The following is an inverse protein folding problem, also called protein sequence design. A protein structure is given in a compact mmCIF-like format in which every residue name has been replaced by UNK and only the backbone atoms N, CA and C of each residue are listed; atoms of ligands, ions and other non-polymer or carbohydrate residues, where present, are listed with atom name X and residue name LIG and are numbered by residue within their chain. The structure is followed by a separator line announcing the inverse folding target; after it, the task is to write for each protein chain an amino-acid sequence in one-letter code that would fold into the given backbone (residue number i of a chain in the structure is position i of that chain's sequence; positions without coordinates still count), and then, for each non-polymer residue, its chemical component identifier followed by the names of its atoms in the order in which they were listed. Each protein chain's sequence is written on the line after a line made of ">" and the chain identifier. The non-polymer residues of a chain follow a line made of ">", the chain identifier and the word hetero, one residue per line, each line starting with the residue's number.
data_IF_823385159626
#
_entry.id   IF_823385159626
#
_cell.length_a   1.000
_cell.length_b   1.000
_cell.length_c   1.000
_cell.angle_alpha   90.00
_cell.angle_beta   90.00
_cell.angle_gamma   90.00
#
_symmetry.space_group_name_H-M   'P 1'
#
loop_
_entity.id
_entity.type
_entity.pdbx_description
1 polymer ?
#
# COMPACT_ATOMS: atom_id res chain seq x y z
N UNK A 1 27.02 -0.85 12.17
CA UNK A 1 26.73 0.29 11.62
C UNK A 1 25.31 0.70 11.62
N UNK A 2 24.18 0.92 12.68
CA UNK A 2 23.26 0.99 12.16
C UNK A 2 22.97 2.69 11.82
N UNK A 3 22.07 1.90 10.32
CA UNK A 3 22.32 3.50 9.76
C UNK A 3 20.32 4.22 10.23
N UNK A 4 21.04 5.87 11.17
CA UNK A 4 19.43 6.13 11.61
C UNK A 4 18.79 6.21 10.38
N UNK A 5 17.71 5.71 10.33
CA UNK A 5 16.47 5.47 9.58
C UNK A 5 15.86 6.69 9.36
N UNK A 6 16.27 7.81 8.66
CA UNK A 6 15.48 9.09 8.84
C UNK A 6 14.02 8.84 8.59
N UNK A 7 13.18 9.50 9.10
CA UNK A 7 11.38 9.03 9.44
C UNK A 7 11.30 9.72 8.68
N UNK A 8 11.61 10.76 7.36
CA UNK A 8 11.59 11.40 6.53
C UNK A 8 11.12 10.45 4.76
N UNK A 9 12.04 9.08 4.65
CA UNK A 9 12.01 8.61 3.73
C UNK A 9 10.78 7.90 3.56
N UNK A 10 10.48 7.28 5.09
CA UNK A 10 9.30 6.61 4.90
C UNK A 10 7.82 7.05 5.11
N UNK A 11 8.03 8.55 5.41
CA UNK A 11 6.73 9.26 4.67
C UNK A 11 6.86 9.61 3.60
N UNK A 12 8.37 9.65 3.15
CA UNK A 12 7.83 10.22 1.34
C UNK A 12 7.31 9.26 0.92
N UNK A 13 7.79 7.49 0.87
CA UNK A 13 7.29 6.59 0.39
C UNK A 13 5.88 6.01 0.44
N UNK A 14 5.39 6.50 1.87
CA UNK A 14 3.72 6.26 2.49
C UNK A 14 2.95 7.50 1.52
N UNK A 15 3.43 8.34 1.85
CA UNK A 15 3.03 9.41 0.46
C UNK A 15 2.36 9.09 -1.18
N UNK A 16 3.57 8.58 -1.75
CA UNK A 16 3.60 7.49 -2.99
C UNK A 16 2.66 6.78 -3.04
N UNK A 17 2.69 5.72 -1.73
CA UNK A 17 1.92 4.67 -2.37
C UNK A 17 0.24 4.98 -1.68
N UNK A 18 -0.01 6.32 -0.98
CA UNK A 18 -1.36 6.49 -0.95
C UNK A 18 -1.80 7.00 -1.71
N UNK A 19 -1.02 8.08 -2.44
CA UNK A 19 -1.62 8.27 -3.70
C UNK A 19 -1.79 7.25 -5.13
N UNK A 20 -1.49 6.35 -5.23
CA UNK A 20 -1.39 5.67 -5.72
C UNK A 20 -2.43 4.43 -5.28
N UNK A 21 -2.98 4.70 -4.09
CA UNK A 21 -4.06 3.51 -3.41
C UNK A 21 -5.35 4.41 -3.61
N UNK A 22 -4.90 5.84 -3.47
CA UNK A 22 -6.71 6.74 -3.62
C UNK A 22 -6.91 6.15 -5.26
N UNK A 23 -5.56 6.62 -6.39
CA UNK A 23 -6.10 6.47 -7.45
C UNK A 23 -6.64 5.00 -8.01
N UNK A 24 -6.37 4.22 -7.38
CA UNK A 24 -6.87 2.83 -7.67
C UNK A 24 -7.98 2.30 -7.13
N UNK A 25 -8.37 2.66 -5.90
CA UNK A 25 -9.55 2.79 -5.58
C UNK A 25 -10.46 3.89 -6.53
N UNK A 26 -10.43 4.52 -6.73
CA UNK A 26 -11.61 5.87 -7.20
C UNK A 26 -11.67 5.00 -8.57
N UNK A 27 -10.51 4.95 -9.32
CA UNK A 27 -10.86 3.94 -10.73
C UNK A 27 -12.05 2.88 -10.99
N UNK A 28 -11.21 2.18 -9.35
CA UNK A 28 -12.29 0.78 -9.32
C UNK A 28 -13.89 1.30 -8.88
N UNK A 29 -14.21 2.43 -8.52
CA UNK A 29 -15.39 3.01 -8.40
C UNK A 29 -15.93 3.42 -9.55
N UNK A 30 -15.47 4.23 -10.05
CA UNK A 30 -16.13 5.36 -11.27
C UNK A 30 -15.72 4.63 -12.76
N UNK A 31 -14.38 3.79 -12.81
CA UNK A 31 -14.01 3.53 -14.27
C UNK A 31 -13.99 2.14 -14.90
N UNK A 32 -14.26 1.51 -13.84
CA UNK A 32 -13.78 -0.26 -13.69
C UNK A 32 -14.99 -0.80 -14.08
N UNK A 33 -15.43 -1.26 -15.29
CA UNK A 33 -16.39 -2.30 -15.55
C UNK A 33 -15.63 -4.00 -16.23
N UNK A 34 -15.53 -4.64 -15.21
CA UNK A 34 -15.03 -5.87 -16.12
C UNK A 34 -16.28 -6.82 -16.23
N UNK A 35 -16.12 -7.43 -17.50
CA UNK A 35 -16.93 -8.27 -17.92
C UNK A 35 -17.12 -9.62 -16.75
N UNK A 36 -16.89 -10.00 -16.14
CA UNK A 36 -16.87 -10.71 -15.03
C UNK A 36 -16.98 -10.13 -13.88
N UNK A 37 -18.13 -9.65 -12.95
CA UNK A 37 -18.13 -9.36 -11.46
C UNK A 37 -17.47 -9.42 -10.94
N UNK A 38 -16.65 -11.02 -10.42
CA UNK A 38 -15.86 -11.14 -9.63
C UNK A 38 -14.41 -10.50 -10.22
N UNK A 39 -13.75 -9.74 -10.71
CA UNK A 39 -12.87 -8.57 -10.96
C UNK A 39 -12.90 -7.76 -10.46
N UNK A 40 -14.84 -7.17 -9.87
CA UNK A 40 -14.64 -6.13 -9.11
C UNK A 40 -14.61 -6.45 -7.75
N UNK A 41 -14.78 -7.44 -7.49
CA UNK A 41 -14.52 -7.84 -6.14
C UNK A 41 -12.98 -8.24 -5.64
N UNK A 42 -12.26 -8.93 -6.59
CA UNK A 42 -10.91 -8.92 -6.67
C UNK A 42 -9.90 -7.10 -6.37
N UNK A 43 -10.49 -6.66 -7.24
CA UNK A 43 -9.67 -4.93 -7.32
C UNK A 43 -10.63 -4.41 -6.20
N UNK A 44 -11.38 -4.39 -5.90
CA UNK A 44 -12.01 -3.79 -4.07
C UNK A 44 -11.07 -4.39 -3.23
N UNK A 45 -10.95 -5.83 -2.89
CA UNK A 45 -10.07 -6.28 -2.14
C UNK A 45 -8.68 -5.85 -2.21
N UNK A 46 -7.94 -5.65 -3.54
CA UNK A 46 -6.69 -5.28 -3.88
C UNK A 46 -6.93 -4.17 -3.43
N UNK A 47 -7.46 -3.19 -3.74
CA UNK A 47 -7.60 -1.86 -3.64
C UNK A 47 -7.48 -1.53 -1.77
N UNK A 48 -8.48 -2.37 -1.07
CA UNK A 48 -8.34 -1.94 0.41
C UNK A 48 -7.30 -2.02 0.71
N UNK A 49 -6.55 -3.72 0.59
CA UNK A 49 -5.27 -4.18 0.94
C UNK A 49 -3.94 -2.84 0.66
N UNK A 50 -4.18 -2.56 -0.44
CA UNK A 50 -3.03 -1.57 -0.78
C UNK A 50 -3.67 0.00 0.19
N UNK A 51 -4.31 0.07 0.60
CA UNK A 51 -4.44 1.03 1.73
C UNK A 51 -4.25 1.14 2.88
N UNK A 52 -4.68 0.14 3.66
CA UNK A 52 -4.26 -0.57 4.74
C UNK A 52 -2.35 -0.66 4.61
N UNK A 53 -2.42 -1.41 3.52
CA UNK A 53 -0.60 -1.13 3.68
C UNK A 53 0.17 0.23 3.73
N UNK A 54 -0.63 1.23 3.48
CA UNK A 54 0.07 2.27 2.85
C UNK A 54 0.11 2.43 4.52
N UNK A 55 -1.10 2.80 5.07
CA UNK A 55 -1.22 3.26 6.28
C UNK A 55 -0.28 2.90 7.29
N UNK A 56 -0.06 1.35 7.46
CA UNK A 56 0.86 0.59 8.15
C UNK A 56 2.37 1.23 7.60
N UNK A 57 2.45 1.55 6.67
CA UNK A 57 3.98 1.96 6.13
C UNK A 57 4.25 3.35 6.88
N UNK A 58 2.90 3.86 6.73
CA UNK A 58 3.30 5.06 7.71
C UNK A 58 3.38 5.64 8.95
N UNK A 59 2.84 4.10 9.45
CA UNK A 59 3.06 3.82 10.93
C UNK A 59 4.47 3.43 11.29
N UNK A 60 4.71 2.69 10.43
CA UNK A 60 6.26 2.00 10.34
C UNK A 60 7.35 2.37 11.23
N UNK A 61 7.66 3.87 11.08
CA UNK A 61 8.75 4.67 11.70
C UNK A 61 8.50 5.00 13.09
N UNK A 62 7.08 4.60 13.92
CA UNK A 62 6.47 4.73 14.94
C UNK A 62 6.83 3.30 15.83
N UNK A 63 7.48 2.21 14.94
CA UNK A 63 7.66 0.73 15.51
C UNK A 63 9.24 1.02 16.20
N UNK A 64 9.53 -0.25 17.12
CA UNK A 64 10.29 -0.42 17.88
C UNK A 64 12.02 -0.99 16.83
N UNK A 65 10.89 -1.67 15.54
CA UNK A 65 12.17 -2.03 14.52
C UNK A 65 11.42 -1.95 13.02
N UNK A 66 11.96 0.03 12.73
CA UNK A 66 10.78 0.05 11.61
C UNK A 66 11.46 -0.16 10.25
N UNK A 67 12.63 -1.03 9.64
CA UNK A 67 13.09 -1.35 8.96
C UNK A 67 12.21 -3.41 9.00
N UNK A 68 12.26 -3.71 9.87
CA UNK A 68 11.43 -4.72 9.60
C UNK A 68 10.25 -4.73 9.03
N UNK A 69 9.08 -3.66 9.47
CA UNK A 69 7.84 -3.68 10.00
C UNK A 69 7.67 -3.45 8.24
N UNK A 70 8.38 -1.87 7.81
CA UNK A 70 8.53 -1.52 6.81
C UNK A 70 9.18 -2.65 5.81
N UNK A 71 9.88 -3.37 5.66
CA UNK A 71 9.76 -4.53 4.30
C UNK A 71 8.79 -5.77 4.02
N UNK A 72 7.87 -5.73 5.33
CA UNK A 72 7.17 -6.60 5.41
C UNK A 72 5.85 -6.33 4.55
N UNK A 73 5.62 -4.97 5.00
CA UNK A 73 4.48 -3.94 4.56
C UNK A 73 4.75 -4.05 3.01
N UNK A 74 6.16 -4.11 2.51
CA UNK A 74 6.51 -3.10 1.05
C UNK A 74 6.39 -4.58 0.26
N UNK A 75 6.97 -5.73 0.88
CA UNK A 75 6.38 -7.22 -0.36
C UNK A 75 5.77 -7.24 -0.03
N UNK A 76 4.15 -7.32 0.86
CA UNK A 76 2.89 -7.27 0.76
C UNK A 76 2.27 -6.72 -0.03
N UNK A 77 2.57 -5.45 -0.46
CA UNK A 77 2.06 -4.46 -1.12
C UNK A 77 2.14 -4.72 -2.87
N UNK A 78 3.51 -5.16 -2.72
CA UNK A 78 3.87 -5.48 -4.36
C UNK A 78 3.04 -7.09 -4.72
N UNK A 79 2.94 -7.80 -4.13
CA UNK A 79 2.27 -8.92 -4.16
C UNK A 79 0.73 -8.77 -4.56
N UNK A 80 0.03 -7.72 -3.76
CA UNK A 80 -1.44 -7.31 -3.77
C UNK A 80 -1.33 -6.50 -4.98
N UNK A 81 -0.67 -6.35 -6.15
CA UNK A 81 -0.40 -5.79 -7.47
C UNK A 81 -0.82 -6.77 -8.30
N UNK A 82 -0.25 -8.35 -8.12
CA UNK A 82 0.08 -9.32 -9.01
C UNK A 82 -1.24 -10.43 -9.10
N UNK A 83 -1.91 -10.37 -8.50
CA UNK A 83 -3.06 -11.16 -8.47
C UNK A 83 -4.00 -10.51 -8.87
#
# INVERSE_FOLDING_TARGET
>A
MVMPTDPMLWHKVAAVSGVAALGLGTYGAHMFRPQNPRYKEIWQTASLYHLVHTAALLGAPMTKRPNIVSINTRILLLLLFLI
#
